data_IF_672612427720
#
_entry.id   IF_672612427720
#
_cell.length_a   1.000
_cell.length_b   1.000
_cell.length_c   1.000
_cell.angle_alpha   90.00
_cell.angle_beta   90.00
_cell.angle_gamma   90.00
#
_symmetry.space_group_name_H-M   'P 1'
#
loop_
_entity.id
_entity.type
_entity.pdbx_description
1 polymer ?
#
# COMPACT_ATOMS: atom_id res chain seq x y z
N UNK A 1 7.54 -11.65 -8.15
CA UNK A 1 7.93 -10.00 -7.67
C UNK A 1 6.95 -9.09 -9.13
N UNK A 2 5.87 -8.68 -8.52
CA UNK A 2 5.01 -8.08 -9.24
C UNK A 2 5.28 -6.61 -8.73
N UNK A 3 4.93 -5.13 -9.60
CA UNK A 3 4.86 -3.90 -8.64
C UNK A 3 3.65 -4.08 -9.42
N UNK A 4 2.80 -3.04 -8.51
CA UNK A 4 1.76 -2.84 -8.76
C UNK A 4 1.42 -1.05 -7.50
N UNK A 5 0.59 -0.40 -8.22
CA UNK A 5 0.03 0.54 -7.24
C UNK A 5 -0.79 0.25 -5.93
N UNK A 6 -0.46 1.00 -5.23
CA UNK A 6 -1.25 0.32 -3.98
C UNK A 6 -2.83 0.66 -3.71
N UNK A 7 -3.10 1.81 -4.89
CA UNK A 7 -4.74 1.84 -4.76
C UNK A 7 -5.04 0.72 -5.48
N UNK A 8 -4.36 0.25 -6.69
CA UNK A 8 -4.81 -1.21 -6.97
C UNK A 8 -4.73 -2.54 -5.81
N UNK A 9 -3.78 -2.52 -5.37
CA UNK A 9 -4.00 -3.48 -3.86
C UNK A 9 -5.06 -3.82 -2.94
N UNK A 10 -5.19 -2.00 -2.52
CA UNK A 10 -6.12 -1.50 -1.72
C UNK A 10 -7.19 -1.95 -1.92
N UNK A 11 -7.85 -1.60 -3.11
CA UNK A 11 -9.51 -1.65 -3.37
C UNK A 11 -9.10 -3.61 -3.81
N UNK A 12 -8.36 -4.26 -4.10
CA UNK A 12 -8.81 -5.86 -4.31
C UNK A 12 -9.16 -5.93 -2.87
N UNK A 13 -8.11 -5.32 -1.83
CA UNK A 13 -8.49 -6.48 -0.64
C UNK A 13 -9.04 -5.58 0.85
N UNK A 14 -9.21 -4.44 0.91
CA UNK A 14 -10.10 -3.64 1.60
C UNK A 14 -10.34 -2.53 1.08
N UNK A 15 -11.45 -1.99 0.18
CA UNK A 15 -11.56 -0.59 -0.79
C UNK A 15 -12.26 0.21 0.78
N UNK A 16 -12.27 -0.14 1.82
CA UNK A 16 -12.39 0.45 2.84
C UNK A 16 -11.41 1.83 3.13
N UNK A 17 -10.40 1.09 3.04
CA UNK A 17 -8.69 1.45 3.12
C UNK A 17 -8.46 2.70 2.30
N UNK A 18 -9.23 2.57 1.02
CA UNK A 18 -8.77 3.55 -0.14
C UNK A 18 -9.16 4.95 0.17
N UNK A 19 -10.23 5.16 0.79
CA UNK A 19 -10.65 6.67 1.58
C UNK A 19 -9.87 6.73 2.19
N UNK A 20 -9.04 6.22 3.21
CA UNK A 20 -8.27 6.75 4.11
C UNK A 20 -6.39 7.46 3.70
N UNK A 21 -5.93 6.79 2.55
CA UNK A 21 -5.33 6.91 1.93
C UNK A 21 -5.21 8.23 0.81
N UNK A 22 -4.09 9.17 0.80
CA UNK A 22 -3.93 10.03 -0.19
C UNK A 22 -3.91 9.73 -1.59
N UNK A 23 -4.06 10.67 -2.62
CA UNK A 23 -3.79 10.33 -3.53
C UNK A 23 -1.71 9.51 -3.78
N UNK A 24 -1.30 10.75 -3.25
CA UNK A 24 0.36 9.95 -3.45
C UNK A 24 0.73 8.92 -2.98
N UNK A 25 -0.41 8.39 -1.92
CA UNK A 25 -0.43 6.83 -1.05
C UNK A 25 -0.93 6.13 -2.31
N UNK A 26 -1.76 6.70 -2.91
CA UNK A 26 -2.26 5.79 -3.94
C UNK A 26 -1.48 5.75 -5.00
N UNK A 27 -0.53 6.70 -5.80
CA UNK A 27 -0.27 6.22 -6.93
C UNK A 27 1.07 5.50 -6.52
N UNK A 28 1.51 5.35 -5.37
CA UNK A 28 3.02 4.81 -4.93
C UNK A 28 2.64 3.22 -5.16
N UNK A 29 4.15 3.08 -5.52
CA UNK A 29 4.13 1.55 -6.20
C UNK A 29 4.47 0.77 -5.17
N UNK A 30 3.90 -0.36 -5.50
CA UNK A 30 4.51 -1.37 -4.18
C UNK A 30 4.54 -2.96 -4.91
N UNK A 31 5.78 -3.35 -4.47
CA UNK A 31 6.38 -4.70 -4.54
C UNK A 31 5.70 -5.90 -3.56
N UNK A 32 4.43 -6.50 -4.37
CA UNK A 32 4.10 -7.75 -3.86
C UNK A 32 4.37 -8.79 -4.93
N UNK A 33 4.88 -9.59 -3.67
CA UNK A 33 5.42 -11.10 -4.02
C UNK A 33 4.74 -11.77 -4.35
N UNK A 34 3.13 -11.86 -3.86
CA UNK A 34 2.07 -12.74 -3.99
C UNK A 34 0.60 -12.37 -3.70
N UNK A 35 -0.02 -11.95 -4.08
CA UNK A 35 -1.42 -11.18 -4.12
C UNK A 35 -2.60 -11.67 -3.21
N UNK A 36 -2.03 -13.27 -4.06
CA UNK A 36 -3.47 -14.27 -3.53
C UNK A 36 -3.02 -14.71 -1.95
N UNK A 37 -1.85 -14.86 -1.81
CA UNK A 37 -0.91 -15.51 -0.61
C UNK A 37 -0.76 -14.57 0.56
N UNK A 38 -1.08 -13.10 0.14
CA UNK A 38 -1.19 -11.96 0.83
C UNK A 38 -2.35 -11.94 2.04
N UNK A 39 -1.61 -12.53 3.07
CA UNK A 39 -2.91 -12.67 4.30
C UNK A 39 -3.46 -11.03 4.68
N UNK A 40 -4.56 -10.49 5.08
CA UNK A 40 -4.73 -9.07 5.90
C UNK A 40 -3.93 -8.55 6.77
N UNK A 41 -3.49 -9.75 7.52
CA UNK A 41 -2.01 -8.57 8.73
C UNK A 41 -1.21 -8.22 7.75
N UNK A 42 -0.30 -9.06 7.11
CA UNK A 42 0.78 -8.13 5.50
C UNK A 42 0.41 -7.75 4.71
N UNK A 43 -1.10 -7.14 4.71
CA UNK A 43 -1.42 -6.03 3.57
C UNK A 43 -1.37 -4.78 5.01
N UNK A 44 -1.66 -4.66 6.46
CA UNK A 44 -2.01 -3.65 7.00
C UNK A 44 -0.55 -3.21 7.17
N UNK A 45 0.69 -4.23 7.36
CA UNK A 45 1.75 -3.87 7.43
C UNK A 45 2.27 -3.32 5.82
N UNK A 46 2.29 -3.64 4.89
CA UNK A 46 2.81 -2.99 3.49
C UNK A 46 1.61 -1.71 3.72
N UNK A 47 0.62 -1.37 3.90
CA UNK A 47 0.01 -0.07 3.87
C UNK A 47 0.13 0.78 5.21
N UNK A 48 0.62 0.52 6.17
CA UNK A 48 1.45 1.27 7.28
C UNK A 48 2.73 1.76 6.31
N UNK A 49 3.08 0.78 6.38
CA UNK A 49 5.04 1.03 5.75
C UNK A 49 4.70 1.88 4.46
N UNK A 50 3.72 2.14 3.35
CA UNK A 50 3.32 2.66 2.62
C UNK A 50 3.25 4.11 2.83
N UNK A 51 2.13 4.44 4.10
CA UNK A 51 1.90 5.60 4.72
C UNK A 51 2.87 6.26 5.39
N UNK A 52 3.91 5.23 6.47
CA UNK A 52 5.13 5.77 6.41
C UNK A 52 6.24 6.09 5.94
N UNK A 53 6.38 5.52 4.76
CA UNK A 53 7.50 5.62 3.69
C UNK A 53 7.24 7.10 3.19
N UNK A 54 5.92 7.37 2.82
CA UNK A 54 5.82 8.99 2.44
C UNK A 54 5.34 10.08 3.34
N UNK A 55 4.83 9.60 4.47
CA UNK A 55 4.90 10.98 5.53
C UNK A 55 5.77 11.03 6.24
N UNK A 56 7.00 10.36 5.92
CA UNK A 56 8.36 10.68 6.38
C UNK A 56 8.93 11.29 4.78
N UNK A 57 8.79 12.96 5.11
CA UNK A 57 9.42 14.07 3.95
C UNK A 57 10.92 13.26 4.71
N UNK A 58 11.64 13.45 3.27
CA UNK A 58 13.40 12.84 3.94
C UNK A 58 13.98 14.10 4.85
N UNK A 59 13.26 14.32 5.89
CA UNK A 59 14.16 14.97 6.61
C UNK A 59 16.08 14.55 6.65
N UNK A 60 16.19 16.02 6.05
CA UNK A 60 17.77 16.81 5.58
C UNK A 60 18.79 16.21 6.51
#
# INVERSE_FOLDING_TARGET
METMKLSTLILTVSPDLYELLRDVELDSEVIVTNIQSINRDDLSEIISQAIEHHHCPPYH
#
